data_IF_435472179401
#
_entry.id   IF_435472179401
#
_cell.length_a   1.000
_cell.length_b   1.000
_cell.length_c   1.000
_cell.angle_alpha   90.00
_cell.angle_beta   90.00
_cell.angle_gamma   90.00
#
_symmetry.space_group_name_H-M   'P 1'
#
loop_
_entity.id
_entity.type
_entity.pdbx_description
1 polymer ?
#
# COMPACT_ATOMS: atom_id res chain seq x y z
N UNK A 1 8.00 6.62 23.00
CA UNK A 1 8.66 4.70 22.81
C UNK A 1 8.03 5.16 20.96
N UNK A 2 9.30 5.45 20.65
CA UNK A 2 8.43 5.20 18.85
C UNK A 2 8.85 4.05 18.55
N UNK A 3 7.38 3.40 17.85
CA UNK A 3 7.10 1.90 17.30
C UNK A 3 7.87 2.10 15.72
N UNK A 4 8.75 1.26 16.11
CA UNK A 4 9.39 0.97 14.56
C UNK A 4 9.02 -0.63 13.81
N UNK A 5 8.98 -0.28 12.35
CA UNK A 5 8.15 -1.70 11.75
C UNK A 5 9.32 -2.23 11.22
N UNK A 6 8.97 -3.51 11.05
CA UNK A 6 10.39 -4.30 10.15
C UNK A 6 9.61 -4.27 8.47
N UNK A 7 10.39 -4.46 7.37
CA UNK A 7 9.16 -4.88 6.34
C UNK A 7 8.77 -5.50 6.18
N UNK A 8 8.60 -6.86 7.04
CA UNK A 8 7.76 -7.89 7.32
C UNK A 8 5.88 -6.89 7.71
N UNK A 9 6.47 -6.20 8.75
CA UNK A 9 5.24 -5.82 9.06
C UNK A 9 4.30 -4.90 8.16
N UNK A 10 5.58 -4.21 7.58
CA UNK A 10 5.15 -3.27 6.18
C UNK A 10 4.54 -3.48 5.33
N UNK A 11 4.94 -5.22 4.79
CA UNK A 11 4.37 -5.95 3.93
C UNK A 11 2.53 -6.43 4.36
N UNK A 12 2.89 -6.68 5.66
CA UNK A 12 1.90 -7.07 5.95
C UNK A 12 0.04 -6.42 6.29
N UNK A 13 1.08 -4.59 6.71
CA UNK A 13 0.09 -3.55 6.88
C UNK A 13 -0.48 -3.40 5.18
N UNK A 14 0.79 -3.21 4.32
CA UNK A 14 0.29 -3.01 2.81
C UNK A 14 -0.25 -3.90 1.74
N UNK A 15 -0.72 -5.16 2.75
CA UNK A 15 -1.12 -5.98 1.64
C UNK A 15 0.01 -6.77 0.51
N UNK A 16 1.06 -6.38 0.86
CA UNK A 16 1.91 -6.90 -0.48
C UNK A 16 2.94 -7.59 -0.28
N UNK A 17 3.97 -8.04 -1.08
CA UNK A 17 4.86 -8.87 -1.04
C UNK A 17 6.23 -8.30 -1.11
N UNK A 18 6.84 -8.89 0.13
CA UNK A 18 8.29 -8.15 0.86
C UNK A 18 9.44 -7.64 -0.27
N UNK A 19 9.23 -8.41 -1.31
CA UNK A 19 10.34 -7.72 -2.17
C UNK A 19 9.65 -6.40 -3.14
N UNK A 20 8.51 -5.82 -2.94
CA UNK A 20 8.19 -5.17 -3.23
C UNK A 20 8.23 -3.76 -2.54
N UNK A 21 8.05 -4.35 -1.05
CA UNK A 21 8.43 -3.37 0.14
C UNK A 21 10.00 -2.92 -0.21
N UNK A 22 10.95 -3.97 0.06
CA UNK A 22 12.66 -3.82 -0.02
C UNK A 22 12.55 -2.94 -1.63
N UNK A 23 12.14 -3.44 -2.68
CA UNK A 23 12.32 -2.62 -4.05
C UNK A 23 12.21 -1.18 -3.46
N UNK A 24 11.38 -0.66 -3.40
CA UNK A 24 10.74 0.50 -2.86
C UNK A 24 11.45 1.20 -1.88
N UNK A 25 11.86 0.37 -0.78
CA UNK A 25 13.02 1.34 0.41
C UNK A 25 14.40 1.69 -0.61
N UNK A 26 15.06 0.33 -1.34
CA UNK A 26 16.20 0.73 -1.84
C UNK A 26 15.89 2.17 -2.77
N UNK A 27 14.87 2.04 -3.63
CA UNK A 27 14.62 3.19 -4.66
C UNK A 27 14.56 4.95 -3.11
N UNK A 28 13.51 4.55 -2.17
CA UNK A 28 13.71 6.06 -1.42
C UNK A 28 14.66 5.90 -0.83
N UNK A 29 15.55 4.90 -0.46
CA UNK A 29 16.92 5.40 -0.07
C UNK A 29 18.00 6.08 -1.35
N UNK A 30 17.77 5.49 -2.09
CA UNK A 30 18.62 5.70 -3.50
C UNK A 30 18.10 7.66 -3.91
N UNK A 31 17.44 7.95 -3.71
CA UNK A 31 16.75 9.08 -3.64
C UNK A 31 16.75 9.82 -2.45
N UNK A 32 17.59 9.65 -1.21
CA UNK A 32 17.47 9.88 0.23
C UNK A 32 16.06 10.46 0.68
N UNK A 33 15.26 9.99 -0.20
CA UNK A 33 13.91 10.61 1.02
C UNK A 33 13.54 9.89 2.12
N UNK A 34 13.92 8.64 2.82
CA UNK A 34 13.65 8.24 3.89
C UNK A 34 14.35 9.21 5.05
N UNK A 35 13.10 9.10 6.23
CA UNK A 35 13.71 9.58 7.33
C UNK A 35 14.98 9.16 7.97
N UNK A 36 15.90 9.66 8.45
CA UNK A 36 16.79 9.11 9.65
C UNK A 36 16.71 7.91 10.14
N UNK A 37 15.27 7.89 10.67
CA UNK A 37 14.68 7.03 11.43
C UNK A 37 14.33 5.55 11.15
N UNK A 38 14.89 5.69 9.54
CA UNK A 38 14.40 4.32 8.26
C UNK A 38 15.97 4.01 8.12
N UNK A 39 16.56 2.65 8.52
CA UNK A 39 17.68 2.42 8.09
C UNK A 39 17.92 1.21 8.04
N UNK A 40 18.72 0.64 7.28
CA UNK A 40 19.33 -0.99 7.35
C UNK A 40 20.00 -1.08 8.41
N UNK A 41 19.41 -2.26 9.31
CA UNK A 41 19.81 -2.78 10.34
C UNK A 41 20.70 -4.24 10.29
N UNK A 42 21.72 -4.61 10.82
CA UNK A 42 22.45 -6.04 10.92
C UNK A 42 22.47 -6.49 8.92
N UNK A 43 22.44 -5.69 8.11
CA UNK A 43 22.71 -5.79 6.39
C UNK A 43 21.17 -6.70 6.32
N UNK A 44 20.26 -6.74 6.70
CA UNK A 44 19.17 -7.55 6.10
C UNK A 44 17.94 -6.83 6.59
N UNK A 45 18.04 -6.71 7.71
CA UNK A 45 16.73 -6.14 8.18
C UNK A 45 16.51 -4.47 8.37
N UNK A 46 15.23 -4.05 7.71
CA UNK A 46 15.00 -2.86 7.30
C UNK A 46 14.57 -2.17 8.97
N UNK A 47 14.58 -1.55 9.64
CA UNK A 47 13.70 -0.08 10.48
C UNK A 47 12.66 1.30 10.01
N UNK A 48 11.75 0.64 9.93
CA UNK A 48 11.25 1.80 9.15
C UNK A 48 10.48 2.42 9.82
N UNK A 49 10.51 3.62 10.12
CA UNK A 49 9.60 5.07 10.70
C UNK A 49 7.93 5.00 10.45
N UNK A 50 7.20 5.09 11.04
CA UNK A 50 5.98 5.20 10.21
C UNK A 50 5.32 5.84 9.21
N UNK A 51 6.34 7.28 9.83
CA UNK A 51 5.63 8.59 8.40
C UNK A 51 6.60 8.12 6.87
N UNK A 52 7.03 6.87 6.87
CA UNK A 52 8.02 6.25 5.88
C UNK A 52 6.85 5.44 5.17
N UNK A 53 5.86 4.78 5.66
CA UNK A 53 5.12 3.83 5.26
C UNK A 53 4.06 4.23 4.64
N UNK A 54 4.02 5.70 4.22
CA UNK A 54 3.05 6.04 3.31
C UNK A 54 3.64 6.43 1.72
N UNK A 55 5.01 7.17 2.13
CA UNK A 55 5.91 6.93 1.11
C UNK A 55 6.43 5.94 -0.04
N UNK A 56 6.36 4.29 1.30
CA UNK A 56 6.48 3.44 0.45
C UNK A 56 5.61 2.82 -0.61
N UNK A 57 4.19 2.79 0.19
CA UNK A 57 2.78 2.79 -0.41
C UNK A 57 2.83 3.27 -1.90
N UNK A 58 2.99 4.59 -1.54
CA UNK A 58 3.07 5.44 -2.88
C UNK A 58 4.22 4.68 -3.80
N UNK A 59 5.49 4.80 -3.87
CA UNK A 59 6.53 4.05 -4.41
C UNK A 59 6.53 2.93 -4.84
N UNK A 60 5.36 2.07 -3.86
CA UNK A 60 5.29 0.72 -4.37
C UNK A 60 4.10 0.59 -5.79
N UNK A 61 3.33 1.98 -5.28
CA UNK A 61 2.19 1.94 -6.95
C UNK A 61 2.70 2.82 -7.75
N UNK A 62 3.91 3.18 -7.96
CA UNK A 62 4.72 3.62 -9.04
C UNK A 62 5.44 2.22 -9.77
N UNK A 63 6.37 2.16 -8.81
CA UNK A 63 6.95 0.52 -9.22
C UNK A 63 6.10 -0.72 -9.74
N UNK A 64 4.84 -0.78 -9.73
CA UNK A 64 3.77 -1.33 -10.34
C UNK A 64 3.47 -0.49 -11.27
N UNK A 65 3.32 -0.71 -12.57
CA UNK A 65 3.23 -0.47 -13.66
C UNK A 65 1.57 -0.93 -14.12
N UNK A 66 0.68 -0.18 -13.71
CA UNK A 66 -0.73 -0.18 -14.16
C UNK A 66 -1.28 -2.18 -14.74
N UNK A 67 -1.66 -2.52 -13.36
CA UNK A 67 -2.13 -3.50 -14.39
C UNK A 67 -2.77 -4.70 -13.21
N UNK A 68 -2.84 -4.64 -11.81
CA UNK A 68 -3.42 -5.04 -11.05
C UNK A 68 -3.89 -4.29 -10.05
N UNK A 69 -4.98 -3.66 -9.93
CA UNK A 69 -6.20 -3.20 -9.19
C UNK A 69 -6.51 -3.77 -7.82
N UNK A 70 -5.81 -4.13 -7.02
CA UNK A 70 -6.69 -4.07 -5.56
C UNK A 70 -5.65 -3.45 -4.61
N UNK A 71 -6.22 -2.39 -3.87
CA UNK A 71 -7.29 -1.89 -3.15
C UNK A 71 -7.86 -0.82 -3.17
N UNK A 72 -8.59 -0.09 -4.02
CA UNK A 72 -9.24 1.11 -3.78
C UNK A 72 -10.64 0.32 -3.25
N UNK A 73 -10.59 0.34 -1.84
CA UNK A 73 -11.69 0.36 -1.33
C UNK A 73 -12.47 1.55 -1.74
N UNK A 74 -12.51 2.11 -2.82
CA UNK A 74 -14.07 2.99 -2.79
C UNK A 74 -14.72 2.55 -3.20
N UNK A 75 -15.46 2.22 -2.43
CA UNK A 75 -17.26 2.38 -2.31
C UNK A 75 -17.66 2.75 -4.28
N UNK A 76 -17.71 2.37 -4.93
CA UNK A 76 -18.82 2.60 -6.29
C UNK A 76 -19.47 1.40 -5.99
N UNK A 77 -20.47 1.84 -4.51
CA UNK A 77 -21.77 1.47 -4.87
C UNK A 77 -22.64 0.99 -6.53
N UNK A 78 -22.47 -0.17 -6.39
CA UNK A 78 -23.58 -0.34 -8.09
C UNK A 78 -24.77 0.34 -7.35
N UNK A 79 -25.11 1.09 -7.72
CA UNK A 79 -27.12 1.50 -7.86
C UNK A 79 -27.43 0.43 -8.58
N UNK A 80 -28.09 -0.55 -7.86
CA UNK A 80 -28.86 -1.44 -8.40
C UNK A 80 -30.44 -1.32 -9.07
N UNK A 81 -30.54 -0.68 -10.38
CA UNK A 81 -31.51 0.13 -10.67
C UNK A 81 -32.73 -0.89 -10.49
N UNK A 82 -33.47 -0.72 -9.33
CA UNK A 82 -34.58 -1.62 -9.34
C UNK A 82 -35.84 -1.04 -10.26
N UNK A 83 -35.94 -1.93 -11.31
CA UNK A 83 -37.09 -2.05 -12.36
C UNK A 83 -38.09 -2.25 -11.67
N UNK A 84 -39.35 -1.41 -11.21
CA UNK A 84 -40.75 -1.81 -10.97
C UNK A 84 -41.46 -2.20 -12.23
N UNK A 85 -41.69 -3.35 -11.72
CA UNK A 85 -42.92 -3.29 -12.90
C UNK A 85 -44.31 -3.34 -12.76
N UNK A 86 -44.78 -2.21 -13.19
CA UNK A 86 -46.16 -2.09 -12.73
C UNK A 86 -47.06 -3.55 -13.61
N UNK A 87 -47.69 -3.54 -12.67
CA UNK A 87 -49.10 -4.50 -13.02
C UNK A 87 -50.24 -3.57 -13.01
N UNK A 88 -50.21 -3.50 -14.18
CA UNK A 88 -51.78 -2.82 -14.11
C UNK A 88 -53.13 -3.92 -14.19
N UNK A 89 -54.13 -3.49 -12.83
CA UNK A 89 -55.28 -4.49 -12.78
C UNK A 89 -56.46 -4.08 -13.84
N UNK A 90 -56.32 -5.62 -14.30
CA UNK A 90 -57.83 -5.14 -15.54
C UNK A 90 -59.20 -5.12 -14.57
#
# INVERSE_FOLDING_TARGET
MTKRFSVDDVALMLQTNHELVRKALERLSDEKRLSAETFLFASTSWRIAPNDVTMIQDTIKMIKPSGTGCSDIQQSASRRRIVRKNVDPT
#
